data_IF_221379263928
#
_entry.id   IF_221379263928
#
_cell.length_a   1.000
_cell.length_b   1.000
_cell.length_c   1.000
_cell.angle_alpha   90.00
_cell.angle_beta   90.00
_cell.angle_gamma   90.00
#
_symmetry.space_group_name_H-M   'P 1'
#
loop_
_entity.id
_entity.type
_entity.pdbx_description
1 polymer ?
#
# COMPACT_ATOMS: atom_id res chain seq x y z
N UNK A 1 -25.09 -46.52 -18.53
CA UNK A 1 -24.28 -45.42 -19.22
C UNK A 1 -23.60 -44.13 -18.32
N UNK A 2 -22.78 -44.29 -18.15
CA UNK A 2 -21.77 -43.83 -17.07
C UNK A 2 -21.75 -42.04 -17.69
N UNK A 3 -22.23 -40.88 -17.00
CA UNK A 3 -21.33 -39.69 -17.04
C UNK A 3 -21.11 -39.49 -15.58
N UNK A 4 -20.23 -39.30 -15.06
CA UNK A 4 -19.62 -38.93 -13.56
C UNK A 4 -19.02 -37.38 -14.28
N UNK A 5 -19.29 -36.11 -13.90
CA UNK A 5 -19.49 -34.91 -14.19
C UNK A 5 -17.92 -35.10 -13.29
N UNK A 6 -16.80 -35.23 -13.48
CA UNK A 6 -15.67 -34.67 -12.68
C UNK A 6 -15.41 -33.16 -13.26
N UNK A 7 -16.12 -32.27 -12.45
CA UNK A 7 -15.30 -31.21 -12.29
C UNK A 7 -14.04 -30.62 -11.48
N UNK A 8 -13.04 -30.84 -12.57
CA UNK A 8 -11.21 -30.98 -11.83
C UNK A 8 -11.54 -28.88 -11.16
N UNK A 9 -12.10 -28.82 -10.17
CA UNK A 9 -11.43 -28.08 -9.28
C UNK A 9 -10.20 -27.60 -8.93
N UNK A 10 -9.57 -26.85 -10.04
CA UNK A 10 -8.14 -26.13 -9.77
C UNK A 10 -8.54 -25.54 -8.56
N UNK A 11 -7.51 -25.87 -7.64
CA UNK A 11 -7.77 -24.72 -6.55
C UNK A 11 -6.91 -23.79 -7.27
N UNK A 12 -8.10 -22.52 -6.82
CA UNK A 12 -7.67 -21.35 -7.20
C UNK A 12 -6.65 -20.88 -6.41
N UNK A 13 -5.20 -20.28 -6.99
CA UNK A 13 -4.64 -20.39 -6.62
C UNK A 13 -4.83 -18.75 -5.35
N UNK A 14 -4.27 -19.12 -3.99
CA UNK A 14 -4.88 -18.34 -2.86
C UNK A 14 -4.50 -16.99 -3.08
N UNK A 15 -5.42 -16.22 -3.21
CA UNK A 15 -5.16 -14.60 -3.60
C UNK A 15 -4.08 -13.63 -2.71
N UNK A 16 -3.16 -13.04 -3.32
CA UNK A 16 -1.95 -12.54 -2.59
C UNK A 16 -1.69 -11.30 -2.38
N UNK A 17 -1.76 -10.46 -1.42
CA UNK A 17 -1.83 -9.20 -1.38
C UNK A 17 -0.05 -8.71 -0.78
N UNK A 18 0.31 -7.67 -1.14
CA UNK A 18 1.49 -6.98 -1.02
C UNK A 18 1.14 -5.65 -0.07
N UNK A 19 1.58 -5.65 1.27
CA UNK A 19 1.61 -4.36 1.71
C UNK A 19 2.96 -3.67 1.73
N UNK A 20 2.91 -2.61 1.54
CA UNK A 20 4.54 -2.01 1.79
C UNK A 20 4.30 -0.15 2.60
N UNK A 21 4.84 -0.65 4.21
CA UNK A 21 4.68 0.87 4.93
C UNK A 21 5.97 1.14 5.75
N UNK A 22 5.79 1.51 6.41
CA UNK A 22 7.60 2.57 6.66
C UNK A 22 7.83 1.61 8.66
N UNK A 23 6.74 1.33 9.03
CA UNK A 23 6.78 1.00 10.36
C UNK A 23 5.31 0.29 10.93
N UNK A 24 5.53 -0.61 11.72
CA UNK A 24 4.14 -0.99 12.66
C UNK A 24 3.96 -0.76 13.87
N UNK A 25 4.84 0.00 14.73
CA UNK A 25 4.81 0.20 15.64
C UNK A 25 3.84 0.91 16.90
N UNK A 26 3.56 2.46 16.55
CA UNK A 26 2.31 3.01 17.26
C UNK A 26 1.56 3.87 16.71
N UNK A 27 0.39 4.08 16.45
CA UNK A 27 -0.74 5.39 15.81
C UNK A 27 -2.02 4.56 15.22
N UNK A 28 -2.54 5.41 15.29
CA UNK A 28 -3.64 4.76 14.21
C UNK A 28 -3.85 4.14 13.01
N UNK A 29 -2.92 4.42 12.25
CA UNK A 29 -2.54 3.72 11.06
C UNK A 29 -2.20 2.41 10.81
N UNK A 30 -0.84 2.54 11.66
CA UNK A 30 -0.38 1.23 12.02
C UNK A 30 -1.41 0.23 12.65
N UNK A 31 -2.29 0.31 13.56
CA UNK A 31 -3.15 -0.55 14.24
C UNK A 31 -3.89 -1.10 13.41
N UNK A 32 -4.65 0.14 12.23
CA UNK A 32 -5.54 -0.67 11.27
C UNK A 32 -4.85 -1.22 10.12
N UNK A 33 -3.95 -1.21 9.84
CA UNK A 33 -3.14 -2.50 8.74
C UNK A 33 -2.78 -3.52 9.98
N UNK A 34 -2.04 -3.38 11.08
CA UNK A 34 -1.84 -5.02 11.76
C UNK A 34 -3.53 -5.71 11.87
N UNK A 35 -4.17 -4.90 12.08
CA UNK A 35 -5.30 -5.63 12.02
C UNK A 35 -6.12 -6.10 10.93
N UNK A 36 -5.95 -5.52 9.86
CA UNK A 36 -6.02 -5.66 8.74
C UNK A 36 -5.56 -7.11 8.05
N UNK A 37 -3.85 -6.70 8.48
CA UNK A 37 -3.31 -8.54 8.10
C UNK A 37 -4.08 -9.37 8.54
N UNK A 38 -3.79 -9.46 9.66
CA UNK A 38 -4.62 -10.48 10.82
C UNK A 38 -5.73 -11.28 9.89
N UNK A 39 -6.97 -10.13 10.02
CA UNK A 39 -7.87 -10.69 9.22
C UNK A 39 -8.16 -11.20 7.95
N UNK A 40 -6.99 -10.86 7.22
CA UNK A 40 -6.56 -11.28 5.57
C UNK A 40 -5.99 -12.78 6.00
N UNK A 41 -5.19 -12.89 6.68
CA UNK A 41 -4.45 -13.90 6.62
C UNK A 41 -5.70 -15.03 7.57
N UNK A 42 -5.92 -14.69 8.67
CA UNK A 42 -7.26 -15.58 9.06
C UNK A 42 -8.41 -16.17 8.26
N UNK A 43 -8.55 -15.46 7.02
CA UNK A 43 -9.08 -15.74 5.58
C UNK A 43 -8.57 -16.52 4.33
N UNK A 44 -7.52 -17.06 4.66
CA UNK A 44 -6.41 -17.23 3.77
C UNK A 44 -5.84 -16.99 3.06
N UNK A 45 -5.81 -15.22 2.73
CA UNK A 45 -5.31 -14.56 1.67
C UNK A 45 -3.71 -14.24 2.09
N UNK A 46 -2.51 -15.07 1.27
CA UNK A 46 -1.24 -14.47 1.49
C UNK A 46 -1.10 -13.92 1.08
N UNK A 47 -0.19 -13.24 2.87
CA UNK A 47 0.11 -11.86 2.76
C UNK A 47 1.48 -11.30 2.82
N UNK A 48 2.21 -10.65 2.03
CA UNK A 48 3.77 -10.28 2.42
C UNK A 48 3.42 -9.17 2.94
N UNK A 49 4.38 -8.34 3.78
CA UNK A 49 4.25 -7.41 4.08
C UNK A 49 5.82 -6.68 4.07
N UNK A 50 6.42 -5.66 3.38
CA UNK A 50 7.75 -5.07 3.39
C UNK A 50 7.35 -3.53 4.45
N UNK A 51 8.14 -4.02 4.95
CA UNK A 51 8.73 -3.01 6.05
C UNK A 51 10.00 -1.83 5.78
N UNK A 52 9.67 -0.95 5.50
CA UNK A 52 10.92 0.47 4.89
C UNK A 52 11.80 0.51 5.68
N UNK A 53 11.78 -0.09 7.36
CA UNK A 53 12.26 0.42 9.07
C UNK A 53 12.54 -1.14 9.46
N UNK A 54 13.88 -0.88 9.85
CA UNK A 54 13.95 -2.39 11.21
C UNK A 54 13.78 -2.34 12.51
N UNK A 55 11.91 -1.86 12.59
CA UNK A 55 12.06 -1.41 14.06
C UNK A 55 11.19 -2.10 14.86
N UNK A 56 11.03 -2.62 15.89
CA UNK A 56 10.20 -3.65 16.64
C UNK A 56 9.41 -4.01 16.30
N UNK A 57 8.52 -5.42 15.86
CA UNK A 57 7.06 -5.64 15.62
C UNK A 57 6.38 -5.70 16.50
N UNK A 58 5.24 -6.10 16.32
CA UNK A 58 4.46 -6.46 17.30
C UNK A 58 4.00 -7.92 16.44
N UNK A 59 3.46 -9.45 17.21
CA UNK A 59 3.36 -10.23 16.83
C UNK A 59 2.51 -10.45 15.43
N UNK A 60 2.45 -10.70 14.47
CA UNK A 60 1.92 -10.99 13.22
C UNK A 60 2.03 -12.39 13.44
N UNK A 61 1.41 -13.43 12.36
CA UNK A 61 0.82 -14.48 11.86
C UNK A 61 1.81 -14.68 11.52
N UNK A 62 2.38 -16.24 11.70
CA UNK A 62 3.29 -17.03 11.32
C UNK A 62 3.33 -16.82 9.85
N UNK A 63 2.48 -17.19 8.95
CA UNK A 63 1.97 -17.35 7.69
C UNK A 63 2.32 -15.90 6.60
N UNK A 64 2.40 -14.92 7.53
CA UNK A 64 2.35 -13.12 7.28
C UNK A 64 4.04 -13.13 6.60
N UNK A 65 4.46 -13.48 5.18
CA UNK A 65 5.97 -13.20 5.17
C UNK A 65 6.23 -12.13 5.07
N UNK A 66 6.96 -11.46 6.58
CA UNK A 66 7.18 -10.21 6.64
C UNK A 66 9.06 -9.95 6.12
N UNK A 67 9.52 -8.59 5.17
CA UNK A 67 10.79 -8.42 4.69
C UNK A 67 11.27 -7.18 5.27
N UNK A 68 12.30 -6.73 6.35
CA UNK A 68 12.74 -5.17 6.46
C UNK A 68 13.79 -5.21 5.37
N UNK A 69 12.95 -3.83 4.67
CA UNK A 69 13.90 -2.99 3.75
C UNK A 69 14.32 -2.05 4.38
N UNK A 70 15.24 -1.99 4.99
CA UNK A 70 15.85 -0.50 6.02
C UNK A 70 16.85 0.59 4.77
N UNK A 71 16.43 1.37 5.24
CA UNK A 71 17.00 2.32 4.31
C UNK A 71 17.56 3.38 5.37
N UNK A 72 19.39 3.45 5.48
CA UNK A 72 19.89 4.46 6.10
C UNK A 72 20.64 4.86 5.21
N UNK A 73 20.68 6.27 4.66
CA UNK A 73 21.47 6.92 4.22
C UNK A 73 22.52 7.54 4.69
N UNK A 74 23.93 7.14 4.01
CA UNK A 74 25.07 7.70 5.18
C UNK A 74 26.41 8.76 4.77
N UNK A 75 25.24 9.38 3.19
CA UNK A 75 26.31 10.20 2.54
C UNK A 75 25.04 11.62 2.56
N UNK A 76 25.39 12.61 2.07
CA UNK A 76 24.63 13.54 0.84
C UNK A 76 23.79 13.51 0.24
N UNK A 77 25.07 12.62 -0.72
CA UNK A 77 24.06 12.16 -2.03
C UNK A 77 23.14 10.90 -2.41
N UNK A 78 23.68 9.93 -1.25
CA UNK A 78 22.14 9.03 -0.62
C UNK A 78 21.33 9.81 -0.03
N UNK A 79 21.21 10.76 0.96
CA UNK A 79 19.80 11.45 1.37
C UNK A 79 19.07 12.46 0.15
N UNK A 80 19.80 12.80 -0.79
CA UNK A 80 19.24 13.15 -1.64
C UNK A 80 18.53 12.40 -2.82
N UNK A 81 18.78 11.40 -2.71
CA UNK A 81 18.52 10.21 -3.47
C UNK A 81 17.98 9.13 -2.91
N UNK A 82 17.34 9.21 -1.99
CA UNK A 82 17.00 8.45 -0.28
C UNK A 82 16.14 7.32 -1.45
N UNK A 83 15.15 8.12 -1.48
CA UNK A 83 13.92 7.20 -2.31
C UNK A 83 13.81 6.45 -3.07
N UNK A 84 15.15 7.16 -3.82
CA UNK A 84 15.19 6.24 -5.32
C UNK A 84 16.02 5.01 -5.16
N UNK A 85 16.77 5.00 -4.12
CA UNK A 85 17.58 4.40 -3.43
C UNK A 85 17.13 3.37 -2.89
N UNK A 86 16.20 3.66 -2.06
CA UNK A 86 15.89 2.45 -1.31
C UNK A 86 14.56 2.27 -2.35
N UNK A 87 13.46 2.53 -3.12
CA UNK A 87 12.77 2.07 -4.21
C UNK A 87 13.92 0.64 -4.99
N UNK A 88 15.31 0.80 -5.33
CA UNK A 88 15.83 -0.22 -5.82
C UNK A 88 16.62 -1.37 -4.47
N UNK A 89 16.15 -1.13 -3.44
CA UNK A 89 16.13 -2.40 -2.93
C UNK A 89 14.64 -2.72 -2.84
N UNK A 90 13.55 -2.57 -2.98
CA UNK A 90 12.12 -2.57 -2.45
C UNK A 90 12.25 -3.70 -4.23
N UNK A 91 13.12 -3.34 -5.47
CA UNK A 91 13.02 -4.07 -6.32
C UNK A 91 13.67 -5.29 -6.24
N UNK A 92 15.32 -5.06 -5.72
CA UNK A 92 15.95 -6.32 -5.20
C UNK A 92 15.13 -7.10 -4.24
N UNK A 93 14.32 -6.60 -3.38
CA UNK A 93 13.91 -7.60 -2.41
C UNK A 93 12.38 -8.42 -3.22
N UNK A 94 11.83 -7.89 -4.06
CA UNK A 94 10.93 -8.43 -4.97
C UNK A 94 11.24 -9.49 -5.89
N UNK A 95 12.83 -9.30 -6.25
CA UNK A 95 13.53 -10.36 -6.89
C UNK A 95 13.61 -11.48 -6.49
N UNK A 96 13.67 -11.51 -4.66
CA UNK A 96 14.37 -12.39 -4.25
C UNK A 96 13.46 -13.35 -3.91
N UNK A 97 14.29 -14.99 -3.51
CA UNK A 97 13.34 -15.86 -3.73
C UNK A 97 11.99 -16.30 -2.47
N UNK A 98 12.28 -15.71 -1.53
CA UNK A 98 10.91 -15.99 -0.24
C UNK A 98 9.97 -15.36 -1.69
N UNK A 99 10.06 -13.89 -1.83
CA UNK A 99 8.63 -12.90 -2.66
C UNK A 99 8.45 -13.86 -3.89
N UNK A 100 9.77 -14.19 -5.04
CA UNK A 100 9.20 -15.24 -5.76
C UNK A 100 8.67 -16.26 -5.82
N UNK A 101 8.86 -16.93 -4.68
CA UNK A 101 8.07 -18.35 -4.73
C UNK A 101 6.34 -18.29 -4.50
N UNK A 102 6.18 -16.95 -3.22
CA UNK A 102 4.86 -16.38 -3.63
C UNK A 102 4.02 -15.78 -4.88
N UNK A 103 4.85 -16.01 -5.60
CA UNK A 103 4.17 -15.55 -7.04
C UNK A 103 3.86 -14.25 -7.10
N UNK A 104 2.96 -13.61 -8.37
CA UNK A 104 2.09 -12.29 -8.45
C UNK A 104 1.05 -12.33 -7.29
N UNK A 105 1.20 -10.66 -7.01
CA UNK A 105 0.50 -10.04 -6.16
C UNK A 105 -0.87 -9.60 -7.08
N UNK A 106 -2.29 -10.07 -6.45
CA UNK A 106 -3.25 -9.43 -6.98
C UNK A 106 -3.41 -7.93 -6.68
N UNK A 107 -3.15 -7.47 -5.63
CA UNK A 107 -3.04 -6.42 -4.59
C UNK A 107 -1.62 -5.56 -3.71
N UNK A 108 -1.65 -4.47 -4.41
CA UNK A 108 -0.23 -3.94 -3.55
C UNK A 108 -1.07 -2.54 -2.92
N UNK A 109 -0.59 -2.67 -1.74
CA UNK A 109 -1.37 -1.44 -0.92
C UNK A 109 0.46 -0.65 -0.57
N UNK A 110 0.61 0.20 -0.58
CA UNK A 110 1.46 1.04 0.13
C UNK A 110 0.86 2.65 0.94
N UNK A 111 1.40 2.08 2.44
CA UNK A 111 0.77 2.79 3.40
C UNK A 111 1.50 3.57 3.99
N UNK A 112 1.49 5.04 4.42
CA UNK A 112 2.07 6.34 5.03
C UNK A 112 2.99 6.84 3.84
N UNK A 113 3.25 8.18 3.92
CA UNK A 113 3.69 9.11 2.77
C UNK A 113 5.08 8.19 2.32
N UNK A 114 5.68 8.11 3.23
CA UNK A 114 7.06 7.85 3.14
C UNK A 114 7.22 6.13 1.65
N UNK A 115 6.19 4.99 2.18
CA UNK A 115 5.97 4.01 1.29
C UNK A 115 5.10 4.63 -0.20
N UNK A 116 4.70 5.80 0.30
CA UNK A 116 4.26 5.90 -1.51
C UNK A 116 5.31 6.88 -1.67
N UNK A 117 6.09 7.81 -1.11
CA UNK A 117 7.37 7.96 -2.00
C UNK A 117 8.70 7.15 -2.28
N UNK A 118 8.68 5.89 -1.98
CA UNK A 118 9.59 5.37 -2.45
C UNK A 118 8.49 4.16 -3.56
N UNK A 119 7.31 3.35 -3.22
CA UNK A 119 6.55 3.10 -4.16
C UNK A 119 6.19 3.70 -5.57
N UNK A 120 6.35 4.81 -5.47
CA UNK A 120 6.20 5.86 -6.76
C UNK A 120 7.53 5.78 -7.81
N UNK A 121 8.44 4.81 -7.59
CA UNK A 121 9.64 4.81 -8.31
C UNK A 121 10.00 3.28 -8.54
N UNK A 122 9.07 2.29 -8.19
CA UNK A 122 9.09 1.22 -8.28
C UNK A 122 8.41 0.83 -9.40
N UNK A 123 8.43 -0.14 -9.89
CA UNK A 123 7.51 -1.00 -11.20
C UNK A 123 6.37 -1.66 -10.28
N UNK A 124 5.80 -1.11 -9.26
CA UNK A 124 4.54 -1.05 -8.74
C UNK A 124 3.81 -0.01 -8.17
N UNK A 125 4.88 0.95 -9.29
CA UNK A 125 4.06 2.40 -9.17
C UNK A 125 2.30 2.66 -9.63
N UNK A 126 2.01 2.00 -10.76
CA UNK A 126 1.31 2.32 -11.50
C UNK A 126 -0.38 1.34 -11.07
N UNK A 127 0.30 -0.26 -10.21
CA UNK A 127 -0.52 -1.56 -9.74
C UNK A 127 -0.90 -0.99 -8.29
N UNK A 128 -0.05 -0.35 -7.52
CA UNK A 128 -0.18 -0.30 -5.92
C UNK A 128 -1.20 0.91 -5.87
N UNK A 129 -1.95 0.79 -4.74
CA UNK A 129 -2.70 1.36 -3.98
C UNK A 129 -2.19 2.27 -2.78
N UNK A 130 -2.46 3.53 -3.00
CA UNK A 130 -1.88 4.46 -1.99
C UNK A 130 -2.27 5.41 -1.10
N UNK A 131 -2.50 4.32 0.40
CA UNK A 131 -3.33 4.96 1.44
C UNK A 131 -3.27 6.17 2.24
N UNK A 132 -3.97 6.52 2.09
CA UNK A 132 -4.09 8.13 2.90
C UNK A 132 -4.68 8.11 4.16
N UNK A 133 -3.96 8.10 5.54
CA UNK A 133 -5.27 7.75 6.60
C UNK A 133 -5.23 9.39 7.24
N UNK A 134 -4.90 10.84 6.54
CA UNK A 134 -5.23 11.68 7.13
C UNK A 134 -5.17 13.14 6.14
N UNK A 135 -5.99 13.68 6.97
CA UNK A 135 -6.31 15.14 5.80
C UNK A 135 -5.35 15.09 5.16
N UNK A 136 -5.24 15.50 3.97
CA UNK A 136 -3.79 15.93 2.76
C UNK A 136 -4.00 17.21 2.65
N UNK A 137 -4.43 18.47 3.25
CA UNK A 137 -4.88 19.76 3.14
C UNK A 137 -3.80 20.02 4.46
N UNK A 138 -4.31 19.54 5.79
CA UNK A 138 -3.28 19.88 6.92
C UNK A 138 -2.23 18.97 7.14
N UNK A 139 -2.17 17.92 6.26
CA UNK A 139 -0.52 17.14 6.56
C UNK A 139 0.45 17.43 5.61
N UNK A 140 -0.12 17.85 4.20
CA UNK A 140 1.11 18.35 3.08
C UNK A 140 1.41 19.75 3.35
N UNK A 141 0.58 20.54 2.96
CA UNK A 141 -0.25 22.47 3.12
C UNK A 141 0.43 22.77 4.94
N UNK A 142 0.30 22.18 6.05
CA UNK A 142 -0.11 22.66 6.79
C UNK A 142 0.44 24.47 7.00
N UNK A 143 1.46 24.99 7.45
CA UNK A 143 1.86 26.54 7.75
C UNK A 143 2.68 27.00 6.13
N UNK A 144 2.64 26.55 5.21
CA UNK A 144 2.93 26.52 4.08
C UNK A 144 2.78 27.95 3.75
N UNK A 145 3.67 28.80 2.94
CA UNK A 145 3.15 29.80 2.27
C UNK A 145 3.91 29.99 1.45
N UNK A 146 3.17 31.18 0.32
CA UNK A 146 4.22 31.43 -1.07
C UNK A 146 4.56 30.33 -1.56
N UNK A 147 6.00 30.47 -1.82
CA UNK A 147 6.56 29.64 -3.02
C UNK A 147 6.95 28.10 -2.86
N UNK A 148 7.15 28.28 -1.03
CA UNK A 148 7.33 26.35 -0.27
C UNK A 148 5.69 25.84 -0.79
N UNK A 149 4.48 26.39 -0.48
CA UNK A 149 3.26 26.20 -0.53
C UNK A 149 2.86 25.53 -1.94
N UNK A 150 3.61 26.04 -3.18
CA UNK A 150 3.61 26.36 -4.85
C UNK A 150 4.11 25.14 -4.72
N UNK A 151 5.40 24.95 -4.46
CA UNK A 151 6.45 23.61 -4.79
C UNK A 151 6.06 22.43 -3.97
N UNK A 152 5.06 22.30 -2.97
CA UNK A 152 4.65 21.16 -2.11
C UNK A 152 3.34 20.61 -2.81
N UNK A 153 2.85 21.59 -3.06
CA UNK A 153 1.64 21.49 -3.67
C UNK A 153 2.07 20.58 -5.45
N UNK A 154 2.66 20.89 -5.87
CA UNK A 154 3.42 20.29 -7.18
C UNK A 154 3.87 19.09 -7.00
N UNK A 155 4.77 19.22 -6.00
CA UNK A 155 5.34 17.64 -5.84
C UNK A 155 4.25 16.60 -5.10
N UNK A 156 3.27 17.35 -4.17
CA UNK A 156 2.46 16.14 -4.02
C UNK A 156 1.68 15.87 -5.20
N UNK A 157 1.15 16.21 -6.24
CA UNK A 157 0.14 16.30 -7.46
C UNK A 157 0.98 15.31 -8.21
N UNK A 158 2.41 15.51 -8.53
CA UNK A 158 3.26 14.68 -9.03
C UNK A 158 2.81 13.00 -8.16
N UNK A 159 3.11 12.87 -7.21
CA UNK A 159 3.50 11.91 -6.57
C UNK A 159 1.71 11.32 -6.83
N UNK A 160 0.87 12.03 -6.68
CA UNK A 160 -0.68 11.32 -6.61
C UNK A 160 -1.61 11.19 -7.58
N UNK A 161 -1.12 12.22 -8.59
CA UNK A 161 -1.87 12.83 -10.18
C UNK A 161 -2.03 11.40 -10.69
N UNK A 162 -3.51 10.69 -11.09
CA UNK A 162 -3.05 9.34 -12.20
C UNK A 162 -3.00 7.78 -11.66
N UNK A 163 -2.81 7.90 -10.14
CA UNK A 163 -2.33 6.70 -8.89
C UNK A 163 -3.47 5.94 -8.75
N UNK A 164 -3.87 5.08 -8.74
CA UNK A 164 -4.58 4.84 -7.42
C UNK A 164 -5.15 5.13 -6.03
N UNK A 165 -5.68 5.75 -5.47
CA UNK A 165 -6.02 6.21 -4.02
C UNK A 165 -6.99 4.94 -3.13
N UNK A 166 -6.46 5.22 -1.94
CA UNK A 166 -7.29 5.28 -0.86
C UNK A 166 -7.18 6.11 0.02
N UNK A 167 -8.99 6.67 0.18
CA UNK A 167 -9.22 7.15 1.56
C UNK A 167 -9.83 7.05 2.50
N UNK A 168 -9.50 7.29 3.86
CA UNK A 168 -10.72 7.39 5.12
C UNK A 168 -11.76 7.86 4.87
N UNK A 169 -12.12 8.83 3.98
CA UNK A 169 -13.23 9.40 3.52
C UNK A 169 -13.75 9.79 2.26
N UNK A 170 -14.53 10.25 1.55
CA UNK A 170 -15.10 10.66 0.50
C UNK A 170 -14.10 12.30 0.21
N UNK A 171 -14.50 12.68 1.43
CA UNK A 171 -14.21 14.12 1.49
C UNK A 171 -12.74 14.55 1.43
N UNK A 172 -11.70 13.46 1.68
CA UNK A 172 -10.29 13.37 1.38
C UNK A 172 -10.06 13.33 0.21
N UNK A 173 -11.01 12.95 -0.40
CA UNK A 173 -10.39 12.80 -2.06
C UNK A 173 -11.21 14.17 -2.79
N UNK A 174 -12.42 14.65 -2.46
CA UNK A 174 -12.79 15.56 -2.93
C UNK A 174 -11.60 17.04 -2.02
N UNK A 175 -11.17 17.19 -0.89
CA UNK A 175 -9.88 18.29 -0.86
C UNK A 175 -8.47 17.79 -2.26
N UNK A 176 -8.07 16.44 -2.27
CA UNK A 176 -7.16 16.62 -2.91
C UNK A 176 -7.80 17.27 -4.39
N UNK A 177 -8.53 16.79 -4.94
CA UNK A 177 -8.70 17.66 -6.27
C UNK A 177 -9.09 18.59 -5.77
N UNK A 178 -10.09 19.66 -5.33
CA UNK A 178 -9.99 20.58 -5.22
C UNK A 178 -8.74 22.06 -4.34
N UNK A 179 -8.01 20.90 -3.87
CA UNK A 179 -6.60 22.13 -2.78
C UNK A 179 -5.45 22.01 -3.70
N UNK A 180 -5.23 20.70 -4.68
CA UNK A 180 -4.01 19.98 -5.42
C UNK A 180 -4.16 19.56 -6.20
N UNK A 181 -5.42 19.71 -7.31
CA UNK A 181 -5.72 19.08 -8.68
C UNK A 181 -5.49 17.85 -9.01
N UNK A 182 -5.72 16.99 -7.94
CA UNK A 182 -5.16 15.71 -7.80
C UNK A 182 -6.27 14.65 -8.85
N UNK A 183 -6.27 14.50 -9.78
CA UNK A 183 -6.97 13.74 -9.91
C UNK A 183 -7.04 12.19 -10.51
N UNK A 184 -7.18 11.19 -9.39
CA UNK A 184 -6.89 9.68 -9.02
C UNK A 184 -7.26 8.88 -10.63
N UNK A 185 -6.61 7.82 -11.03
CA UNK A 185 -6.87 6.95 -11.94
C UNK A 185 -7.67 5.95 -11.50
N UNK A 186 -7.83 5.94 -10.20
CA UNK A 186 -9.27 5.03 -9.44
C UNK A 186 -9.07 5.34 -8.11
N UNK A 187 -10.18 6.12 -7.61
CA UNK A 187 -10.18 5.94 -6.36
C UNK A 187 -11.27 5.34 -5.38
N UNK A 188 -11.15 5.00 -4.19
CA UNK A 188 -12.11 4.24 -3.21
C UNK A 188 -11.63 5.13 -1.78
N UNK A 189 -12.92 5.10 -1.17
CA UNK A 189 -13.24 5.77 0.25
C UNK A 189 -13.60 4.61 1.02
N UNK A 190 -13.13 4.04 1.97
CA UNK A 190 -13.74 3.49 3.10
C UNK A 190 -13.84 4.09 4.11
N UNK A 191 -15.23 3.98 4.82
CA UNK A 191 -15.88 4.59 5.91
C UNK A 191 -15.30 3.19 7.25
N UNK A 192 -15.01 3.93 8.40
CA UNK A 192 -14.84 2.87 9.44
C UNK A 192 -15.41 1.96 9.35
N UNK A 193 -16.66 1.52 8.91
CA UNK A 193 -17.25 0.33 8.66
C UNK A 193 -16.90 -0.68 7.54
N UNK A 194 -16.42 0.28 6.77
CA UNK A 194 -16.16 -0.96 5.67
C UNK A 194 -15.35 -2.41 5.62
N UNK A 195 -14.43 -2.23 6.92
CA UNK A 195 -13.54 -3.64 7.03
C UNK A 195 -14.15 -4.81 7.41
N UNK A 196 -15.65 -4.84 7.91
CA UNK A 196 -15.97 -5.58 8.37
C UNK A 196 -17.56 -6.56 6.70
N UNK A 197 -17.81 -5.27 6.38
CA UNK A 197 -18.63 -5.13 5.05
C UNK A 197 -18.41 -5.96 3.82
N UNK A 198 -17.32 -5.22 3.63
CA UNK A 198 -16.83 -6.18 2.15
C UNK A 198 -15.52 -7.22 2.07
N UNK A 199 -15.13 -7.09 2.88
CA UNK A 199 -13.82 -8.46 3.33
C UNK A 199 -14.89 -10.24 3.60
N UNK A 200 -16.29 -9.51 4.10
CA UNK A 200 -17.12 -10.93 3.50
C UNK A 200 -17.41 -11.21 1.97
N UNK A 201 -16.79 -10.17 1.06
CA UNK A 201 -17.32 -10.44 0.04
C UNK A 201 -16.24 -9.91 -1.56
N UNK A 202 -15.22 -9.82 -0.33
CA UNK A 202 -13.78 -9.78 -1.24
C UNK A 202 -13.21 -10.77 -2.82
N UNK A 203 -13.76 -11.80 -2.45
CA UNK A 203 -13.84 -12.89 -3.52
C UNK A 203 -14.22 -12.23 -4.47
N UNK A 204 -15.55 -12.32 -4.56
CA UNK A 204 -16.37 -11.38 -5.77
C UNK A 204 -16.21 -10.00 -5.90
N UNK A 205 -15.74 -9.02 -5.66
CA UNK A 205 -15.03 -8.17 -6.01
C UNK A 205 -13.94 -7.78 -6.82
N UNK A 206 -12.49 -8.81 -6.22
CA UNK A 206 -11.15 -8.48 -7.00
C UNK A 206 -12.04 -8.89 -8.42
N UNK A 207 -12.58 -9.84 -8.95
CA UNK A 207 -13.20 -9.63 -10.29
C UNK A 207 -13.83 -8.64 -10.78
N UNK A 208 -14.29 -7.75 -10.28
CA UNK A 208 -14.83 -6.39 -10.70
C UNK A 208 -14.37 -5.17 -10.90
N UNK A 209 -12.50 -5.25 -10.67
CA UNK A 209 -11.23 -4.18 -10.29
C UNK A 209 -10.86 -4.92 -11.91
#
# INVERSE_FOLDING_TARGET
>A
MSQSNTSSHVPESPLSILFIMDHLDTGGAPIVVRNLIKEMSAQGVRVTLLLLSSRPRHELPDDVLTIDVPFAPTSLYQRLRRYHLHAKKIEATLESAPVRERGPFDLVMAHLHHAHQVVSRTSLAQTSWYCLHSDPVSAFLGNKRGLARRIKKYKVKRLYHGRKLVTVSKEMLNRLSAHFGIHPKRASAYSTHWISSTFGNWRTRASAI
#
